data_IF_024857274207
#
_entry.id   IF_024857274207
#
_cell.length_a   1.000
_cell.length_b   1.000
_cell.length_c   1.000
_cell.angle_alpha   90.00
_cell.angle_beta   90.00
_cell.angle_gamma   90.00
#
_symmetry.space_group_name_H-M   'P 1'
#
loop_
_entity.id
_entity.type
_entity.pdbx_description
1 polymer ?
#
# COMPACT_ATOMS: atom_id res chain seq x y z
N UNK A 1 12.13 -8.85 9.33
CA UNK A 1 12.70 -8.48 10.81
C UNK A 1 11.71 -7.82 11.84
N UNK A 2 12.00 -7.73 13.24
CA UNK A 2 11.00 -7.02 14.14
C UNK A 2 11.45 -5.38 13.63
N UNK A 3 12.62 -5.52 13.67
CA UNK A 3 12.63 -4.04 13.39
C UNK A 3 12.79 -2.79 12.61
N UNK A 4 11.94 -3.78 11.35
CA UNK A 4 11.01 -3.63 10.09
C UNK A 4 9.60 -3.08 9.91
N UNK A 5 9.02 -3.50 11.33
CA UNK A 5 8.05 -3.26 11.68
C UNK A 5 7.85 -2.11 12.24
N UNK A 6 6.95 -1.40 12.49
CA UNK A 6 6.41 0.07 13.08
C UNK A 6 5.03 -0.28 13.32
N UNK A 7 4.35 -0.32 14.54
CA UNK A 7 2.45 -0.02 14.85
C UNK A 7 2.37 1.34 14.49
N UNK A 8 1.48 1.41 14.11
CA UNK A 8 0.55 2.28 13.85
C UNK A 8 -0.77 2.73 13.87
N UNK A 9 -1.55 3.56 13.87
CA UNK A 9 -3.08 3.88 14.22
C UNK A 9 -4.03 3.04 12.94
N UNK A 10 -3.64 3.03 12.17
CA UNK A 10 -4.04 2.29 10.80
C UNK A 10 -3.31 2.45 9.91
N UNK A 11 -3.81 2.13 8.46
CA UNK A 11 -3.36 2.77 7.48
C UNK A 11 -2.90 3.99 6.86
N UNK A 12 -3.80 4.72 7.21
CA UNK A 12 -3.63 5.92 6.96
C UNK A 12 -2.86 7.26 7.72
N UNK A 13 -2.37 6.28 9.13
CA UNK A 13 -0.89 6.90 9.72
C UNK A 13 0.70 5.72 9.21
N UNK A 14 0.14 4.56 8.78
CA UNK A 14 1.25 4.01 7.55
C UNK A 14 1.48 4.51 6.84
N UNK A 15 0.63 5.01 5.58
CA UNK A 15 0.56 5.64 4.42
C UNK A 15 1.28 7.11 4.38
N UNK A 16 0.84 7.84 5.52
CA UNK A 16 1.63 9.03 6.02
C UNK A 16 2.90 9.06 6.14
N UNK A 17 3.50 8.27 6.86
CA UNK A 17 4.71 7.71 7.51
C UNK A 17 5.56 7.27 6.41
N UNK A 18 5.41 6.79 5.52
CA UNK A 18 6.08 5.74 4.60
C UNK A 18 6.13 6.76 3.43
N UNK A 19 5.40 7.74 2.96
CA UNK A 19 5.31 8.84 1.99
C UNK A 19 6.10 10.12 2.27
N UNK A 20 5.77 10.78 3.56
CA UNK A 20 6.43 11.55 4.06
C UNK A 20 7.94 11.09 4.27
N UNK A 21 8.26 9.91 4.78
CA UNK A 21 9.74 9.71 4.49
C UNK A 21 10.40 9.36 4.06
N UNK A 22 10.16 9.16 3.22
CA UNK A 22 10.66 9.17 1.43
C UNK A 22 10.85 10.48 0.94
N UNK A 23 9.61 11.13 0.94
CA UNK A 23 9.76 12.42 0.56
C UNK A 23 10.97 13.20 1.25
N UNK A 24 11.25 13.11 2.43
CA UNK A 24 12.25 13.86 3.31
C UNK A 24 13.72 13.39 2.93
N UNK A 25 13.59 12.05 3.05
CA UNK A 25 14.81 11.26 2.24
C UNK A 25 15.16 11.96 1.04
N UNK A 26 14.15 11.61 -0.13
CA UNK A 26 14.54 12.68 -1.41
C UNK A 26 15.20 14.03 -1.41
N UNK A 27 13.97 14.70 -0.57
CA UNK A 27 14.34 16.03 -0.59
C UNK A 27 16.08 16.51 0.03
N UNK A 28 16.84 15.95 0.64
CA UNK A 28 18.13 16.04 1.19
C UNK A 28 18.95 15.55 0.41
N UNK A 29 18.46 14.62 -0.88
CA UNK A 29 19.58 14.52 -2.17
C UNK A 29 18.77 15.29 -3.53
N UNK A 30 18.18 16.12 -2.84
CA UNK A 30 17.85 17.15 -3.93
C UNK A 30 16.37 16.51 -5.30
N UNK A 31 15.94 15.41 -4.64
CA UNK A 31 14.97 14.35 -5.31
C UNK A 31 13.91 15.09 -4.66
N UNK A 32 13.16 15.63 -5.69
CA UNK A 32 11.45 16.37 -5.18
C UNK A 32 10.09 15.34 -6.26
N UNK A 33 10.69 14.34 -6.97
CA UNK A 33 9.66 14.04 -7.58
C UNK A 33 8.75 12.59 -7.14
N UNK A 34 7.79 12.29 -7.29
CA UNK A 34 6.96 10.98 -6.97
C UNK A 34 5.96 10.59 -7.99
N UNK A 35 5.78 9.25 -8.35
CA UNK A 35 5.13 8.91 -9.27
C UNK A 35 3.60 8.42 -8.27
N UNK A 36 2.93 8.16 -8.45
CA UNK A 36 1.55 7.47 -8.05
C UNK A 36 0.37 7.09 -8.76
N UNK A 37 -0.52 6.55 -8.42
CA UNK A 37 -1.78 6.55 -9.65
C UNK A 37 -2.96 7.42 -9.18
N UNK A 38 -4.30 7.81 -10.08
CA UNK A 38 -5.67 8.35 -9.88
C UNK A 38 -6.42 7.87 -9.18
N UNK A 39 -6.31 6.69 -8.59
CA UNK A 39 -7.17 6.01 -7.89
C UNK A 39 -6.85 5.17 -6.66
N UNK A 40 -5.78 5.77 -5.86
CA UNK A 40 -5.37 5.67 -4.99
C UNK A 40 -6.25 6.28 -3.77
N UNK A 41 -6.30 4.92 -2.32
CA UNK A 41 -7.03 5.87 -1.28
C UNK A 41 -6.54 6.93 -1.16
N UNK A 42 -7.45 8.19 -0.43
CA UNK A 42 -7.62 9.39 -0.18
C UNK A 42 -6.32 9.53 1.24
N UNK A 43 -5.77 8.43 1.75
CA UNK A 43 -4.69 8.72 2.80
C UNK A 43 -3.44 9.06 1.58
N UNK A 44 -3.40 8.18 0.66
CA UNK A 44 -2.10 8.71 -0.29
C UNK A 44 -2.00 9.65 -0.87
N UNK A 45 -3.85 10.13 -1.73
CA UNK A 45 -3.97 10.91 -2.73
C UNK A 45 -3.58 12.57 -1.55
N UNK A 46 -4.43 12.51 -0.14
CA UNK A 46 -4.19 14.12 0.20
C UNK A 46 -2.95 14.15 0.66
N UNK A 47 -2.15 12.64 1.14
CA UNK A 47 -0.64 13.08 1.42
C UNK A 47 0.35 13.94 0.33
N UNK A 48 0.22 13.04 -0.74
CA UNK A 48 0.70 13.73 -1.81
C UNK A 48 0.42 15.14 -2.43
N UNK A 49 -1.43 15.60 -2.52
CA UNK A 49 -1.28 17.10 -2.51
C UNK A 49 -0.73 17.80 -1.68
N UNK A 50 -0.48 17.47 -0.21
CA UNK A 50 0.15 17.90 1.03
C UNK A 50 1.79 18.84 0.70
N UNK A 51 2.17 17.23 0.00
CA UNK A 51 4.13 17.27 -0.17
C UNK A 51 3.43 18.32 -1.82
N UNK A 52 2.88 18.26 -2.90
CA UNK A 52 2.60 19.30 -3.94
C UNK A 52 2.75 20.67 -3.32
N UNK A 53 2.32 20.84 -2.50
CA UNK A 53 2.21 22.26 -1.90
C UNK A 53 3.25 22.22 -1.08
N UNK A 54 3.89 21.72 -0.55
CA UNK A 54 5.69 21.68 -0.18
C UNK A 54 6.45 22.34 -1.20
N UNK A 55 6.32 21.76 -2.40
CA UNK A 55 7.38 21.81 -3.68
C UNK A 55 7.66 20.61 -4.19
N UNK A 56 6.94 19.90 -3.75
CA UNK A 56 7.01 18.00 -4.46
C UNK A 56 6.55 18.39 -6.11
N UNK A 57 6.71 17.65 -6.70
CA UNK A 57 6.16 17.07 -8.46
C UNK A 57 5.59 15.91 -8.13
N UNK A 58 4.26 16.08 -7.86
CA UNK A 58 3.82 14.80 -8.19
C UNK A 58 3.08 13.90 -9.70
N UNK A 59 3.42 12.85 -9.93
CA UNK A 59 3.29 12.30 -11.32
C UNK A 59 1.93 11.12 -10.90
N UNK A 60 0.62 11.61 -11.27
CA UNK A 60 -0.65 10.39 -11.25
C UNK A 60 -0.81 9.11 -12.44
N UNK A 61 -0.48 8.25 -12.62
CA UNK A 61 -1.13 7.72 -13.83
C UNK A 61 -2.58 7.15 -13.76
N UNK A 62 -2.77 7.24 -15.14
CA UNK A 62 -3.85 6.81 -15.74
C UNK A 62 -3.74 5.60 -15.08
N UNK A 63 -5.03 4.41 -15.05
CA UNK A 63 -5.37 3.36 -14.87
C UNK A 63 -6.18 2.54 -16.03
N UNK A 64 -6.42 3.31 -16.56
CA UNK A 64 -7.09 2.81 -17.75
C UNK A 64 -8.75 2.01 -17.20
N UNK A 65 -9.34 1.80 -18.19
CA UNK A 65 -10.54 0.81 -17.82
C UNK A 65 -10.98 -0.50 -16.77
N UNK A 66 -9.58 -1.11 -16.66
CA UNK A 66 -9.73 -2.67 -16.14
C UNK A 66 -8.57 -1.85 -14.70
N UNK A 67 -8.43 -0.50 -14.62
CA UNK A 67 -7.83 -0.11 -13.11
C UNK A 67 -6.48 -0.90 -13.57
N UNK A 68 -5.60 -1.05 -14.02
CA UNK A 68 -4.20 -1.44 -14.02
C UNK A 68 -3.39 0.03 -14.66
N UNK A 69 -2.07 -0.41 -13.83
CA UNK A 69 -1.31 0.45 -14.26
C UNK A 69 -0.04 -0.52 -14.92
N UNK A 70 0.43 -0.44 -16.16
CA UNK A 70 1.97 -1.53 -16.51
C UNK A 70 3.13 -0.92 -15.61
N UNK A 71 4.18 -1.41 -15.53
CA UNK A 71 5.90 -1.44 -14.97
C UNK A 71 6.43 -0.34 -16.19
N UNK A 72 5.60 -0.77 -17.67
CA UNK A 72 6.62 0.16 -18.34
C UNK A 72 6.02 1.58 -17.93
N UNK A 73 5.16 1.63 -17.88
CA UNK A 73 4.26 3.19 -17.64
C UNK A 73 5.23 4.05 -16.04
N UNK A 74 4.98 2.79 -15.44
CA UNK A 74 5.90 3.32 -14.50
C UNK A 74 7.50 3.62 -14.60
N UNK A 75 7.91 2.87 -15.46
CA UNK A 75 9.07 3.02 -15.75
C UNK A 75 9.31 4.61 -16.73
N UNK A 76 8.50 4.76 -17.76
CA UNK A 76 8.65 5.81 -18.46
C UNK A 76 8.25 7.22 -17.51
N UNK A 77 7.52 7.08 -16.27
CA UNK A 77 7.34 7.93 -15.37
C UNK A 77 8.30 8.55 -14.46
N UNK A 78 9.57 7.37 -14.24
CA UNK A 78 10.66 7.65 -13.06
C UNK A 78 11.37 8.38 -13.98
N UNK A 79 11.81 9.69 -13.08
CA UNK A 79 12.90 10.68 -13.46
C UNK A 79 14.18 10.59 -12.62
N UNK A 80 15.34 10.98 -12.92
CA UNK A 80 16.88 11.33 -12.30
C UNK A 80 16.12 11.54 -10.72
N UNK A 81 15.13 12.74 -10.87
CA UNK A 81 14.80 13.02 -9.67
C UNK A 81 13.46 12.43 -8.59
N UNK A 82 12.82 11.18 -9.42
CA UNK A 82 12.09 10.54 -8.61
C UNK A 82 12.57 10.04 -7.34
N UNK A 83 12.11 10.26 -6.06
CA UNK A 83 12.43 9.47 -4.93
C UNK A 83 11.45 8.63 -4.50
N UNK A 84 10.59 8.72 -4.71
CA UNK A 84 9.35 7.18 -4.54
C UNK A 84 8.16 7.23 -5.80
N UNK A 85 7.93 5.64 -5.57
CA UNK A 85 7.10 5.43 -6.31
C UNK A 85 6.20 4.65 -5.50
N UNK A 86 4.70 5.08 -5.18
CA UNK A 86 3.94 4.30 -4.41
C UNK A 86 2.66 4.05 -5.58
N UNK A 87 1.95 2.58 -5.11
CA UNK A 87 0.74 2.21 -5.91
C UNK A 87 0.43 1.47 -4.83
N UNK A 88 -1.05 1.67 -4.36
CA UNK A 88 -1.85 0.36 -4.14
C UNK A 88 -1.59 -1.10 -4.54
N UNK A 89 -1.71 -2.15 -3.67
CA UNK A 89 -1.41 -3.40 -4.18
C UNK A 89 -2.78 -3.94 -4.66
N UNK A 90 -4.08 -2.94 -3.93
CA UNK A 90 -5.29 -4.06 -5.29
C UNK A 90 -6.39 -2.67 -4.40
N UNK A 91 -7.40 -2.15 -5.43
CA UNK A 91 -8.16 -1.58 -5.06
C UNK A 91 -9.14 -1.57 -4.36
N UNK A 92 -9.67 -0.57 -3.09
CA UNK A 92 -10.77 -1.05 -2.81
C UNK A 92 -12.19 -0.46 -2.98
N UNK A 93 -12.41 -0.35 -4.01
CA UNK A 93 -13.62 0.18 -4.90
C UNK A 93 -13.80 -1.13 -5.77
N UNK A 94 -12.59 -0.88 -6.80
CA UNK A 94 -13.08 -1.83 -8.26
C UNK A 94 -12.30 -3.12 -7.59
N UNK A 95 -11.55 -3.95 -6.97
CA UNK A 95 -11.14 -4.89 -6.42
C UNK A 95 -9.66 -5.26 -7.33
N UNK A 96 -9.21 -4.05 -8.25
CA UNK A 96 -8.35 -4.76 -9.10
C UNK A 96 -7.13 -5.08 -8.35
N UNK A 97 -6.19 -5.90 -8.79
CA UNK A 97 -4.98 -6.19 -8.07
C UNK A 97 -3.82 -5.83 -8.77
N UNK A 98 -2.89 -4.65 -8.84
CA UNK A 98 -1.89 -3.96 -9.47
C UNK A 98 -0.44 -5.78 -9.94
N UNK A 99 0.13 -4.81 -10.82
CA UNK A 99 1.35 -5.98 -10.98
C UNK A 99 2.83 -5.75 -9.55
N UNK A 100 2.61 -5.49 -8.77
CA UNK A 100 3.09 -5.15 -8.01
C UNK A 100 4.68 -6.15 -7.71
N UNK A 101 4.89 -6.92 -7.98
CA UNK A 101 6.05 -7.85 -8.63
C UNK A 101 6.92 -7.41 -9.55
N UNK A 102 6.03 -6.91 -10.72
CA UNK A 102 6.87 -6.11 -11.93
C UNK A 102 7.25 -4.83 -11.83
N UNK A 103 5.98 -3.94 -10.88
CA UNK A 103 6.57 -2.81 -10.61
C UNK A 103 7.92 -2.72 -9.46
N UNK A 104 7.52 -2.91 -8.28
CA UNK A 104 8.64 -3.44 -7.21
C UNK A 104 10.35 -3.86 -8.18
N UNK A 105 10.40 -4.83 -9.18
CA UNK A 105 11.32 -4.74 -10.21
C UNK A 105 11.94 -3.48 -10.92
N UNK A 106 11.06 -2.85 -11.63
CA UNK A 106 11.50 -1.96 -12.03
C UNK A 106 12.21 -0.54 -11.12
N UNK A 107 11.25 -0.53 -10.16
CA UNK A 107 11.65 0.37 -8.78
C UNK A 107 12.89 0.54 -8.61
N UNK A 108 13.21 -1.14 -7.88
CA UNK A 108 14.81 -1.86 -7.79
C UNK A 108 15.74 -1.16 -8.91
N UNK A 109 15.51 -1.66 -10.36
CA UNK A 109 16.32 -1.41 -10.97
C UNK A 109 17.14 0.50 -11.23
N UNK A 110 15.67 0.74 -11.20
CA UNK A 110 15.78 2.32 -11.06
C UNK A 110 16.32 3.05 -10.06
N UNK A 111 16.65 2.21 -8.47
CA UNK A 111 16.83 2.62 -7.89
C UNK A 111 16.44 3.74 -6.63
N UNK A 112 15.12 3.73 -7.29
CA UNK A 112 14.15 4.36 -6.22
C UNK A 112 13.53 3.61 -5.27
N UNK A 113 12.78 4.39 -4.50
CA UNK A 113 11.86 3.46 -2.89
C UNK A 113 10.70 3.02 -3.87
N UNK A 114 10.26 2.04 -3.51
CA UNK A 114 8.69 1.83 -3.67
C UNK A 114 8.07 1.24 -2.30
N UNK A 115 7.13 2.12 -2.26
CA UNK A 115 5.89 1.65 -0.99
C UNK A 115 4.34 1.56 -2.23
N UNK A 116 3.70 0.28 -1.25
CA UNK A 116 2.28 -0.22 -1.52
C UNK A 116 1.57 0.04 -0.56
N UNK A 117 0.75 0.54 -0.39
CA UNK A 117 -0.89 0.52 0.04
C UNK A 117 -1.03 -0.97 0.47
N UNK A 118 -0.84 -1.53 0.96
CA UNK A 118 -1.70 -3.04 1.20
C UNK A 118 -2.61 -3.12 2.04
N UNK A 119 -3.24 -2.28 2.61
CA UNK A 119 -4.80 -2.86 3.07
C UNK A 119 -5.49 -3.22 2.65
N UNK A 120 -5.87 -3.28 1.31
CA UNK A 120 -6.57 -4.51 1.16
C UNK A 120 -6.30 -5.86 0.71
N UNK A 121 -4.24 -5.87 0.39
CA UNK A 121 -4.21 -7.45 0.13
C UNK A 121 -4.00 -8.34 1.38
N UNK A 122 -3.35 -7.34 2.24
CA UNK A 122 -3.07 -7.97 3.51
C UNK A 122 -3.93 -9.32 4.24
N UNK A 123 -3.66 -10.20 4.28
CA UNK A 123 -4.44 -11.26 4.97
C UNK A 123 -5.50 -12.01 3.79
N UNK A 124 -5.36 -11.42 2.48
CA UNK A 124 -5.79 -11.86 1.51
C UNK A 124 -5.66 -12.48 0.09
N UNK A 125 -4.22 -11.56 -0.25
CA UNK A 125 -3.45 -12.03 -1.27
C UNK A 125 -1.86 -12.56 -0.66
N UNK A 126 -1.30 -13.57 -1.54
CA UNK A 126 0.15 -13.67 -1.08
C UNK A 126 1.14 -12.45 -1.10
N UNK A 127 1.88 -12.08 0.26
CA UNK A 127 2.65 -10.57 -0.17
C UNK A 127 4.01 -11.68 0.61
N UNK A 128 5.40 -11.05 -0.90
CA UNK A 128 6.62 -11.23 -0.39
C UNK A 128 7.34 -10.14 -0.56
N UNK A 129 7.41 -9.49 0.10
CA UNK A 129 8.41 -8.04 0.29
C UNK A 129 9.77 -7.70 -0.15
N UNK A 130 10.21 -9.47 -0.18
CA UNK A 130 11.55 -9.66 -0.64
C UNK A 130 11.68 -9.84 -2.40
N UNK A 131 10.75 -10.94 -2.37
CA UNK A 131 10.44 -11.46 -3.81
C UNK A 131 9.77 -10.16 -4.71
N UNK A 132 8.87 -9.52 -4.35
CA UNK A 132 8.65 -8.54 -4.65
C UNK A 132 8.66 -7.19 -4.85
N UNK A 133 9.93 -6.86 -4.28
CA UNK A 133 11.28 -5.92 -4.37
C UNK A 133 10.44 -4.45 -3.46
N UNK A 134 9.64 -4.84 -2.64
CA UNK A 134 8.91 -4.12 -1.88
C UNK A 134 9.64 -2.88 -0.71
N UNK A 135 9.78 -1.84 -0.52
CA UNK A 135 10.63 -1.49 0.29
C UNK A 135 9.68 -0.69 1.29
N UNK A 136 8.64 -0.52 1.38
CA UNK A 136 7.57 -0.09 2.63
C UNK A 136 6.30 -0.75 2.36
N UNK A 137 5.25 -1.04 3.01
CA UNK A 137 4.13 -1.61 2.86
C UNK A 137 2.95 -1.19 4.27
N UNK A 138 2.03 -0.60 3.54
CA UNK A 138 1.00 -0.49 4.98
C UNK A 138 0.12 -1.43 4.95
N UNK A 139 -0.24 -1.59 6.23
CA UNK A 139 -1.69 -2.42 6.53
C UNK A 139 -2.32 -1.94 7.61
N UNK A 140 -3.94 -2.50 7.36
CA UNK A 140 -4.66 -1.84 8.63
C UNK A 140 -5.44 -3.40 9.18
N UNK A 141 -5.62 -3.68 10.77
CA UNK A 141 -5.77 -5.01 11.01
C UNK A 141 -7.48 -5.24 10.23
N UNK A 142 -8.32 -3.76 10.64
CA UNK A 142 -9.63 -4.19 10.19
C UNK A 142 -10.26 -4.63 9.06
N UNK A 143 -9.01 -4.34 8.19
CA UNK A 143 -9.55 -5.16 6.54
C UNK A 143 -8.75 -6.65 6.71
N UNK A 144 -8.70 -7.24 7.64
CA UNK A 144 -8.77 -8.68 7.88
C UNK A 144 -8.99 -9.61 9.33
N UNK A 145 -10.05 -8.78 9.80
CA UNK A 145 -11.07 -9.16 10.96
C UNK A 145 -10.44 -8.61 12.11
N UNK A 146 -8.96 -8.41 12.19
CA UNK A 146 -8.30 -7.70 13.62
C UNK A 146 -9.09 -6.43 13.93
N UNK A 147 -8.69 -5.76 15.00
CA UNK A 147 -8.85 -4.61 16.00
C UNK A 147 -8.81 -3.30 14.89
N UNK A 148 -9.83 -2.45 15.26
CA UNK A 148 -9.97 -1.35 14.85
C UNK A 148 -8.42 -0.38 15.47
N UNK A 149 -8.39 0.56 14.81
CA UNK A 149 -7.40 1.25 15.61
C UNK A 149 -6.26 0.56 16.14
N UNK A 150 -5.62 -0.02 15.06
CA UNK A 150 -4.63 -0.69 14.74
C UNK A 150 -4.01 -0.69 13.30
N UNK A 151 -2.35 -0.28 13.13
CA UNK A 151 -1.65 -0.67 11.31
C UNK A 151 -0.38 -1.23 11.53
N UNK A 152 0.15 -1.44 10.74
CA UNK A 152 1.67 -1.37 10.56
C UNK A 152 2.38 -0.84 9.39
N UNK A 153 2.99 -0.12 9.58
CA UNK A 153 3.87 0.44 8.15
C UNK A 153 5.56 -0.94 8.79
N UNK A 154 5.45 -1.37 7.61
CA UNK A 154 6.49 -2.57 7.05
C UNK A 154 7.95 -1.22 6.44
N UNK A 155 9.01 -1.48 7.18
CA UNK A 155 10.34 -0.02 6.36
C UNK A 155 11.20 -1.11 6.33
N UNK A 156 11.82 -1.56 4.82
CA UNK A 156 13.03 -2.65 5.19
C UNK A 156 13.96 -1.52 5.96
N UNK A 157 15.14 -2.47 6.21
CA UNK A 157 16.29 -2.28 7.00
C UNK A 157 16.79 -1.04 6.49
N UNK A 158 17.29 0.04 6.80
CA UNK A 158 18.21 0.92 6.02
C UNK A 158 16.70 1.97 5.97
N UNK A 159 15.90 1.93 5.39
CA UNK A 159 14.78 2.92 5.42
C UNK A 159 14.78 3.99 6.81
N UNK A 160 14.78 4.91 6.83
CA UNK A 160 14.96 6.07 7.47
C UNK A 160 13.19 6.57 7.86
N UNK A 161 12.18 6.56 9.08
CA UNK A 161 11.03 6.54 9.30
C UNK A 161 11.19 8.33 10.00
N UNK A 162 10.74 9.30 9.30
CA UNK A 162 10.44 10.54 10.41
C UNK A 162 8.85 10.34 11.14
N UNK A 163 9.50 10.69 12.51
CA UNK A 163 7.94 10.76 13.12
C UNK A 163 6.73 11.81 12.97
N UNK A 164 5.67 11.14 12.67
CA UNK A 164 4.45 12.29 12.84
C UNK A 164 3.72 12.45 14.02
N UNK A 165 3.84 11.79 14.93
CA UNK A 165 3.98 12.01 16.29
C UNK A 165 4.80 12.16 17.05
N UNK A 166 4.73 13.63 17.62
CA UNK A 166 6.22 13.84 18.65
C UNK A 166 5.76 13.20 20.00
N UNK A 167 6.44 12.92 20.74
CA UNK A 167 6.73 12.07 22.05
C UNK A 167 7.85 11.39 22.65
N UNK A 168 7.93 10.44 23.36
CA UNK A 168 8.62 9.26 23.74
C UNK A 168 9.09 8.38 22.91
N UNK A 169 10.11 7.72 22.87
CA UNK A 169 11.07 6.57 22.33
C UNK A 169 10.33 5.30 21.86
N UNK A 170 8.81 5.14 21.93
CA UNK A 170 7.93 3.96 22.00
C UNK A 170 8.62 3.89 20.01
N UNK A 171 8.30 2.67 19.45
CA UNK A 171 8.58 1.89 18.33
C UNK A 171 9.85 2.23 17.63
N UNK A 172 10.85 2.28 18.63
CA UNK A 172 12.18 2.61 18.80
C UNK A 172 12.50 3.80 18.23
N UNK A 173 11.76 4.81 19.03
CA UNK A 173 11.97 6.14 18.31
C UNK A 173 11.14 6.58 16.86
N UNK A 174 10.59 5.38 16.50
CA UNK A 174 9.83 5.74 15.36
C UNK A 174 8.42 6.04 15.09
N UNK A 175 7.73 6.06 16.16
CA UNK A 175 6.51 6.84 16.53
C UNK A 175 6.20 6.42 18.49
N UNK A 176 6.00 7.62 18.52
CA UNK A 176 5.54 8.40 19.90
C UNK A 176 4.08 7.70 20.47
N UNK A 177 4.43 7.52 21.50
CA UNK A 177 2.62 6.95 22.43
C UNK A 177 2.79 5.96 22.82
N UNK A 178 2.35 5.39 24.13
CA UNK A 178 2.15 3.89 24.49
C UNK A 178 1.56 3.07 23.56
N UNK A 179 2.20 2.01 23.36
CA UNK A 179 1.84 0.82 22.94
C UNK A 179 0.41 0.07 23.08
N UNK A 180 -0.39 0.03 22.11
CA UNK A 180 -1.93 -0.46 22.32
C UNK A 180 -1.70 -2.10 21.98
N UNK A 181 -0.43 -2.85 23.29
CA UNK A 181 -0.69 -4.14 23.70
C UNK A 181 -1.63 -5.17 23.22
N UNK A 182 -2.72 -4.83 23.36
CA UNK A 182 -4.24 -5.57 22.92
C UNK A 182 -4.68 -5.65 21.60
N UNK A 183 -4.31 -4.29 20.94
CA UNK A 183 -4.59 -4.35 19.69
C UNK A 183 -3.25 -5.13 18.84
N UNK A 184 -2.32 -5.00 18.85
CA UNK A 184 -1.22 -5.62 18.87
C UNK A 184 -0.91 -6.96 18.66
N UNK A 185 -1.96 -7.94 19.63
CA UNK A 185 -1.85 -9.00 19.78
C UNK A 185 -3.28 -9.46 19.05
N UNK A 186 -4.47 -8.81 19.34
CA UNK A 186 -5.23 -9.43 18.01
C UNK A 186 -5.05 -8.87 16.83
N UNK A 187 -4.41 -7.83 16.27
CA UNK A 187 -4.20 -7.78 15.23
C UNK A 187 -3.11 -9.18 14.69
N UNK A 188 -1.74 -9.13 15.38
CA UNK A 188 -1.02 -11.01 14.70
C UNK A 188 -2.58 -12.26 15.08
N UNK A 189 -2.74 -12.12 15.58
CA UNK A 189 -3.83 -13.34 15.79
C UNK A 189 -4.74 -13.27 15.18
N UNK A 190 -5.57 -12.30 14.05
CA UNK A 190 -6.15 -12.19 13.03
C UNK A 190 -5.32 -12.14 11.70
N UNK A 191 -4.38 -11.92 11.35
CA UNK A 191 -3.31 -12.35 10.28
C UNK A 191 -2.73 -13.27 10.21
N UNK A 192 -2.47 -14.06 11.32
CA UNK A 192 -2.32 -15.78 10.96
C UNK A 192 -3.16 -16.72 10.53
N UNK A 193 -4.33 -16.01 11.41
CA UNK A 193 -5.70 -16.86 11.22
C UNK A 193 -5.83 -16.58 9.43
N UNK A 194 -5.79 -15.14 9.03
CA UNK A 194 -6.41 -14.87 7.27
C UNK A 194 -5.04 -15.65 6.44
N UNK A 195 -4.08 -15.73 7.09
CA UNK A 195 -2.79 -16.28 6.09
C UNK A 195 -2.98 -17.65 6.08
N UNK A 196 -3.18 -18.71 6.80
CA UNK A 196 -3.59 -19.89 7.23
C UNK A 196 -4.94 -20.29 6.35
N UNK A 197 -5.95 -19.36 6.21
CA UNK A 197 -6.82 -19.56 5.65
C UNK A 197 -6.80 -18.87 3.96
N UNK A 198 -6.16 -17.99 3.68
CA UNK A 198 -5.62 -17.53 2.22
C UNK A 198 -6.74 -18.24 1.40
N UNK A 199 -5.49 -19.26 0.74
CA UNK A 199 -6.22 -19.88 -0.34
C UNK A 199 -7.55 -20.35 -0.41
N UNK A 200 -8.21 -21.00 0.73
CA UNK A 200 -9.39 -21.63 0.86
C UNK A 200 -10.38 -20.50 0.81
N UNK A 201 -10.17 -19.26 1.37
CA UNK A 201 -10.88 -17.93 1.79
C UNK A 201 -11.32 -17.23 -0.13
N UNK A 202 -9.59 -17.47 -0.53
CA UNK A 202 -9.87 -17.13 -2.06
C UNK A 202 -10.75 -17.21 -2.58
N UNK A 203 -10.46 -18.96 -2.83
CA UNK A 203 -11.25 -19.47 -3.70
C UNK A 203 -12.76 -19.34 -4.01
N UNK A 204 -12.93 -19.54 -2.52
CA UNK A 204 -14.75 -19.28 -1.96
C UNK A 204 -15.09 -18.25 -2.27
N UNK A 205 -14.15 -17.06 -1.94
CA UNK A 205 -14.74 -15.93 -2.08
C UNK A 205 -14.85 -15.55 -3.94
N UNK A 206 -13.88 -16.10 -4.70
CA UNK A 206 -13.91 -15.91 -6.30
C UNK A 206 -14.78 -16.55 -6.93
N UNK A 207 -15.01 -17.83 -6.51
CA UNK A 207 -16.55 -18.59 -7.01
C UNK A 207 -18.30 -17.63 -6.52
N UNK A 208 -17.92 -17.10 -5.19
CA UNK A 208 -19.12 -16.43 -4.80
C UNK A 208 -19.54 -14.65 -5.52
N UNK A 209 -17.88 -14.39 -5.77
CA UNK A 209 -18.07 -12.46 -6.89
C UNK A 209 -18.09 -12.98 -8.34
N UNK A 210 -17.93 -14.40 -8.76
CA UNK A 210 -18.14 -14.24 -9.89
C UNK A 210 -19.54 -15.08 -10.09
N UNK A 211 -20.01 -15.48 -9.95
CA UNK A 211 -21.54 -15.68 -9.47
C UNK A 211 -22.74 -14.32 -9.45
N UNK A 212 -21.82 -13.54 -8.35
CA UNK A 212 -22.52 -11.98 -8.48
C UNK A 212 -22.64 -11.46 -9.88
N UNK A 213 -21.20 -11.58 -10.31
CA UNK A 213 -20.75 -10.50 -11.42
C UNK A 213 -22.01 -10.82 -12.81
N UNK A 214 -21.81 -12.24 -12.69
CA UNK A 214 -22.90 -13.47 -13.97
C UNK A 214 -24.23 -12.86 -13.73
N UNK A 215 -24.58 -13.09 -12.31
CA UNK A 215 -26.04 -12.62 -12.24
C UNK A 215 -26.61 -10.78 -12.73
N UNK A 216 -25.66 -9.89 -11.86
CA UNK A 216 -25.69 -8.34 -12.14
C UNK A 216 -25.73 -8.46 -13.76
N UNK A 217 -24.83 -8.88 -14.30
CA UNK A 217 -24.83 -8.17 -16.04
C UNK A 217 -25.66 -8.81 -16.78
N UNK A 218 -26.65 -9.47 -16.13
CA UNK A 218 -28.04 -9.70 -17.08
C UNK A 218 -28.90 -8.57 -16.94
N UNK A 219 -28.71 -7.51 -16.26
CA UNK A 219 -29.61 -6.25 -15.88
C UNK A 219 -28.68 -5.56 -16.46
N UNK A 220 -29.90 -5.01 -17.37
CA UNK A 220 -29.63 -3.48 -18.55
C UNK A 220 -28.90 -2.64 -18.29
N UNK A 221 -27.99 -2.13 -18.72
CA UNK A 221 -27.24 -1.25 -19.01
C UNK A 221 -25.92 -1.29 -17.27
N UNK A 222 -26.27 -2.26 -16.80
CA UNK A 222 -24.94 -2.75 -16.05
C UNK A 222 -23.96 -3.14 -16.57
N UNK A 223 -22.12 -2.39 -15.94
CA UNK A 223 -21.38 -2.63 -16.42
C UNK A 223 -20.46 -2.91 -15.01
N UNK A 224 -19.83 -3.45 -15.47
CA UNK A 224 -18.35 -4.09 -14.13
C UNK A 224 -17.33 -3.19 -14.66
N UNK A 225 -16.84 -2.49 -13.60
CA UNK A 225 -15.63 -1.60 -13.38
C UNK A 225 -14.48 -2.64 -13.16
N UNK A 226 -13.36 -2.54 -12.89
CA UNK A 226 -11.91 -3.14 -13.22
C UNK A 226 -11.68 -4.11 -13.75
N UNK A 227 -10.75 -4.99 -13.58
CA UNK A 227 -10.59 -5.92 -14.58
C UNK A 227 -11.14 -7.32 -13.99
N UNK A 228 -11.41 -7.69 -14.88
CA UNK A 228 -12.92 -9.39 -14.45
C UNK A 228 -11.57 -10.13 -14.15
N UNK A 229 -10.37 -10.21 -13.76
CA UNK A 229 -9.94 -11.64 -13.75
C UNK A 229 -8.73 -11.17 -12.79
N UNK A 230 -7.81 -10.36 -12.59
CA UNK A 230 -7.31 -9.45 -12.09
C UNK A 230 -7.87 -9.05 -10.80
N UNK A 231 -8.75 -9.79 -10.32
CA UNK A 231 -9.39 -8.57 -8.69
C UNK A 231 -9.37 -10.05 -7.37
#
# INVERSE_FOLDING_TARGET
EPREITFTSGGSEADNQAIRSAAWMGARKGKKHIVSTAFEHHAVLHTLDKLAKEGFEITLLDVHENGLVTAEEVRKAIRPDTCLVTIMFANNEIGTIQPIAEIGAVCKELGVLFHTDAVQAAGHLHIDVKAQNIDMLSLSAHKFHGPKGIGVLYARKGIFLVNLIEGGAQERGKRAGTENISAIMGMAAALEEACANLDVNAAKLTKLRDRLIAGLSKIPHSALNGDAVKR
#
